data_IF_063595910192
#
_entry.id   IF_063595910192
#
_cell.length_a   1.000
_cell.length_b   1.000
_cell.length_c   1.000
_cell.angle_alpha   90.00
_cell.angle_beta   90.00
_cell.angle_gamma   90.00
#
_symmetry.space_group_name_H-M   'P 1'
#
loop_
_entity.id
_entity.type
_entity.pdbx_description
1 polymer ?
#
# COMPACT_ATOMS: atom_id res chain seq x y z
N UNK A 1 -4.98 7.44 -6.50
CA UNK A 1 -5.15 7.62 -8.06
C UNK A 1 -4.95 6.29 -8.84
N UNK A 2 -4.04 4.95 -8.18
CA UNK A 2 -4.44 3.99 -8.66
C UNK A 2 -5.94 3.35 -8.73
N UNK A 3 -6.80 3.54 -7.52
CA UNK A 3 -8.56 3.53 -7.52
C UNK A 3 -9.09 4.11 -8.93
N UNK A 4 -8.75 4.64 -9.08
CA UNK A 4 -9.35 5.81 -10.65
C UNK A 4 -8.50 5.57 -11.90
N UNK A 5 -7.53 4.81 -12.23
CA UNK A 5 -6.71 4.20 -12.65
C UNK A 5 -7.22 3.71 -14.08
N UNK A 6 -8.21 2.88 -13.64
CA UNK A 6 -9.00 2.11 -15.32
C UNK A 6 -9.98 3.06 -15.85
N UNK A 7 -10.52 4.20 -15.10
CA UNK A 7 -11.38 5.01 -15.67
C UNK A 7 -10.59 6.04 -16.22
N UNK A 8 -9.13 5.96 -16.13
CA UNK A 8 -8.56 7.21 -16.86
C UNK A 8 -7.75 7.04 -17.91
N UNK A 9 -7.94 5.27 -18.44
CA UNK A 9 -7.50 4.42 -19.11
C UNK A 9 -8.44 4.24 -20.11
N UNK A 10 -9.79 4.28 -19.79
CA UNK A 10 -11.30 4.38 -20.72
C UNK A 10 -10.76 5.72 -21.23
N UNK A 11 -10.94 6.43 -20.38
CA UNK A 11 -11.15 8.17 -21.24
C UNK A 11 -10.32 8.80 -21.89
N UNK A 12 -9.12 8.26 -21.95
CA UNK A 12 -8.39 8.41 -22.76
C UNK A 12 -7.95 7.54 -24.06
N UNK A 13 -8.40 6.70 -24.18
CA UNK A 13 -8.66 5.31 -25.00
C UNK A 13 -7.35 4.69 -24.66
N UNK A 14 -6.81 4.41 -23.87
CA UNK A 14 -5.47 4.10 -23.65
C UNK A 14 -4.10 4.62 -24.26
N UNK A 15 -4.39 5.91 -24.49
CA UNK A 15 -3.73 6.81 -25.72
C UNK A 15 -2.66 7.27 -24.57
N UNK A 16 -3.07 7.42 -23.50
CA UNK A 16 -2.00 7.94 -22.35
C UNK A 16 -1.48 6.63 -21.28
N UNK A 17 -0.33 6.31 -21.05
CA UNK A 17 0.49 5.81 -20.16
C UNK A 17 0.34 6.18 -18.76
N UNK A 18 -1.02 5.95 -18.05
CA UNK A 18 -0.63 6.09 -16.34
C UNK A 18 0.70 4.97 -15.97
N UNK A 19 1.60 5.99 -14.71
CA UNK A 19 2.69 5.33 -13.92
C UNK A 19 1.73 5.86 -12.36
N UNK A 20 2.37 4.43 -11.75
CA UNK A 20 1.87 3.95 -10.79
C UNK A 20 2.97 4.54 -9.54
N UNK A 21 3.25 5.54 -8.81
CA UNK A 21 4.07 6.17 -8.06
C UNK A 21 4.57 5.14 -7.15
N UNK A 22 3.30 4.16 -6.65
CA UNK A 22 3.32 3.22 -5.38
C UNK A 22 4.26 2.03 -5.85
N UNK A 23 4.10 1.69 -7.47
CA UNK A 23 4.84 0.45 -7.15
C UNK A 23 6.25 1.04 -7.81
N UNK A 24 6.44 2.08 -8.04
CA UNK A 24 7.93 2.32 -8.54
C UNK A 24 8.83 2.72 -6.48
N UNK A 25 8.13 3.28 -6.01
CA UNK A 25 8.70 3.84 -4.35
C UNK A 25 8.95 2.11 -4.03
N UNK A 26 8.03 0.96 -4.22
CA UNK A 26 8.38 -0.21 -3.86
C UNK A 26 9.33 -1.30 -4.48
N UNK A 27 10.01 -0.69 -5.61
CA UNK A 27 11.11 -0.82 -6.22
C UNK A 27 11.85 -0.61 -5.38
N UNK A 28 12.26 0.77 -5.22
CA UNK A 28 13.03 1.52 -4.73
C UNK A 28 13.71 1.45 -3.75
N UNK A 29 12.50 1.12 -2.57
CA UNK A 29 12.62 0.71 -1.33
C UNK A 29 13.21 -1.16 -1.44
N UNK A 30 12.73 -1.74 -2.12
CA UNK A 30 13.60 -3.10 -2.26
C UNK A 30 14.76 -3.42 -2.61
N UNK A 31 15.28 -2.29 -3.35
CA UNK A 31 16.40 -2.10 -3.86
C UNK A 31 17.38 -1.42 -2.32
N UNK A 32 16.79 -0.59 -2.02
CA UNK A 32 17.44 0.06 -0.78
C UNK A 32 17.66 -0.77 0.36
N UNK A 33 17.27 -2.19 0.88
CA UNK A 33 16.92 -2.73 1.32
C UNK A 33 18.12 -4.04 1.00
N UNK A 34 17.86 -4.39 0.04
CA UNK A 34 19.26 -5.46 -0.78
C UNK A 34 20.41 -4.57 -0.60
N UNK A 35 20.76 -3.55 -0.89
CA UNK A 35 22.02 -2.82 -0.82
C UNK A 35 22.10 -2.93 0.40
N UNK A 36 21.88 -2.81 1.71
CA UNK A 36 21.61 -2.50 3.02
C UNK A 36 22.24 -4.05 4.05
N UNK A 37 21.56 -4.99 3.51
CA UNK A 37 21.33 -6.12 4.04
C UNK A 37 20.41 -6.43 4.91
N UNK A 38 19.19 -6.11 4.22
CA UNK A 38 17.98 -5.51 5.37
C UNK A 38 16.56 -5.96 5.10
N UNK A 39 17.00 -6.78 4.05
CA UNK A 39 15.58 -8.15 4.04
C UNK A 39 15.51 -8.73 5.17
N UNK A 40 13.62 -8.92 5.52
CA UNK A 40 13.55 -9.92 6.21
C UNK A 40 13.87 -11.19 5.52
N UNK A 41 14.72 -11.83 6.79
CA UNK A 41 14.85 -13.50 6.58
C UNK A 41 13.62 -14.51 6.84
N UNK A 42 12.95 -14.03 7.25
CA UNK A 42 11.95 -15.11 7.33
C UNK A 42 10.71 -15.05 5.98
N UNK A 43 10.40 -16.24 5.97
CA UNK A 43 9.57 -16.46 4.92
C UNK A 43 8.59 -16.53 5.19
N UNK A 44 7.88 -16.20 6.47
CA UNK A 44 6.15 -16.85 6.59
C UNK A 44 6.12 -15.25 6.84
N UNK A 45 4.86 -14.83 6.31
CA UNK A 45 4.67 -13.04 6.31
C UNK A 45 3.84 -12.65 7.43
N UNK A 46 4.63 -11.33 8.16
CA UNK A 46 3.80 -10.80 8.89
C UNK A 46 2.64 -10.45 9.44
N UNK A 47 2.56 -9.47 10.50
CA UNK A 47 1.21 -8.81 10.69
C UNK A 47 1.64 -7.15 10.46
N UNK A 48 0.46 -6.61 10.41
CA UNK A 48 0.58 -5.41 9.69
C UNK A 48 -0.22 -3.92 10.82
N UNK A 49 0.27 -3.02 11.53
CA UNK A 49 -0.52 -2.04 12.37
C UNK A 49 -0.18 -0.90 11.62
N UNK A 50 -1.59 -0.71 11.76
CA UNK A 50 -2.19 0.69 11.16
C UNK A 50 -2.75 1.62 12.15
N UNK A 51 -2.09 2.92 12.01
CA UNK A 51 -2.61 3.55 13.15
C UNK A 51 -2.87 4.82 12.32
N UNK A 52 -3.98 5.69 12.82
CA UNK A 52 -4.79 6.83 12.29
C UNK A 52 -4.88 7.78 13.29
N UNK A 53 -5.26 9.01 13.37
CA UNK A 53 -4.91 10.04 13.95
C UNK A 53 -6.43 10.41 13.82
N UNK A 54 -7.30 9.84 12.53
CA UNK A 54 -8.97 10.07 12.93
C UNK A 54 -9.07 8.97 12.16
N UNK A 55 -10.53 8.85 12.53
CA UNK A 55 -11.73 7.91 11.61
C UNK A 55 -11.15 6.42 11.41
N UNK A 56 -11.05 5.65 12.39
CA UNK A 56 -10.37 4.69 11.97
C UNK A 56 -11.59 3.56 11.52
N UNK A 57 -13.00 3.75 11.46
CA UNK A 57 -14.16 3.14 10.96
C UNK A 57 -13.80 3.03 9.35
N UNK A 58 -13.55 4.36 8.74
CA UNK A 58 -12.73 4.42 7.27
C UNK A 58 -11.74 3.83 7.32
N UNK A 59 -10.64 3.92 7.83
CA UNK A 59 -9.63 3.49 7.75
C UNK A 59 -9.45 2.02 7.68
N UNK A 60 -10.23 1.20 8.46
CA UNK A 60 -10.75 -0.32 8.40
C UNK A 60 -11.39 -0.69 7.18
N UNK A 61 -12.39 0.57 6.92
CA UNK A 61 -13.18 0.01 5.72
C UNK A 61 -12.43 -0.48 4.39
N UNK A 62 -11.39 1.32 4.11
CA UNK A 62 -10.60 1.49 3.00
C UNK A 62 -9.24 -0.07 2.93
N UNK A 63 -8.97 0.03 4.45
CA UNK A 63 -8.11 -1.43 4.53
C UNK A 63 -7.92 -2.85 4.03
N UNK A 64 -9.12 -3.01 4.33
CA UNK A 64 -9.95 -4.28 3.65
C UNK A 64 -9.75 -4.68 2.45
N UNK A 65 -10.05 -3.57 1.44
CA UNK A 65 -9.76 -3.38 0.08
C UNK A 65 -8.03 -3.98 -0.65
N UNK A 66 -7.58 -3.95 0.71
CA UNK A 66 -5.87 -4.11 0.14
C UNK A 66 -5.02 -5.18 0.70
N UNK A 67 -5.48 -4.74 2.01
CA UNK A 67 -4.69 -6.23 3.09
C UNK A 67 -5.65 -7.19 3.54
N UNK A 68 -4.92 -8.20 3.86
CA UNK A 68 -5.54 -9.31 4.47
C UNK A 68 -5.69 -9.00 6.23
N UNK A 69 -6.99 -8.85 6.23
CA UNK A 69 -8.24 -8.41 7.63
C UNK A 69 -7.50 -9.43 8.53
N UNK A 70 -6.97 -10.23 8.79
CA UNK A 70 -6.60 -11.02 9.67
C UNK A 70 -4.72 -11.37 10.03
N UNK A 71 -4.14 -10.45 9.70
CA UNK A 71 -3.34 -10.24 9.82
C UNK A 71 -3.05 -8.88 9.98
N UNK A 72 -3.99 -7.82 10.13
CA UNK A 72 -3.71 -6.60 10.28
C UNK A 72 -4.37 -6.08 12.11
N UNK A 73 -4.06 -5.04 12.53
CA UNK A 73 -4.62 -4.36 13.29
C UNK A 73 -4.69 -3.02 13.09
N UNK A 74 -5.12 -2.02 14.24
CA UNK A 74 -5.78 -0.45 13.60
C UNK A 74 -5.90 0.02 14.95
N UNK A 75 -5.05 0.73 14.92
CA UNK A 75 -4.73 1.83 15.78
C UNK A 75 -4.97 3.65 15.81
N UNK A 76 -6.16 3.92 17.04
CA UNK A 76 -6.09 5.54 16.87
C UNK A 76 -4.91 5.90 18.00
N UNK A 77 -4.31 6.94 17.10
CA UNK A 77 -3.24 7.68 17.73
C UNK A 77 -3.41 9.13 17.94
N UNK A 78 -2.51 9.85 18.82
CA UNK A 78 -2.61 11.25 19.07
C UNK A 78 -1.05 11.63 18.73
N UNK A 79 -0.56 12.41 17.68
CA UNK A 79 0.54 13.06 17.28
C UNK A 79 0.71 14.46 18.08
#
# INVERSE_FOLDING_TARGET
FPFVQPLLEELTSGRIQFIDPAFETSELVRRRLEGKDLFNPQKTAGTVSLYFTKDIELGDTLSASFLNTSRRSIEHITL
#
